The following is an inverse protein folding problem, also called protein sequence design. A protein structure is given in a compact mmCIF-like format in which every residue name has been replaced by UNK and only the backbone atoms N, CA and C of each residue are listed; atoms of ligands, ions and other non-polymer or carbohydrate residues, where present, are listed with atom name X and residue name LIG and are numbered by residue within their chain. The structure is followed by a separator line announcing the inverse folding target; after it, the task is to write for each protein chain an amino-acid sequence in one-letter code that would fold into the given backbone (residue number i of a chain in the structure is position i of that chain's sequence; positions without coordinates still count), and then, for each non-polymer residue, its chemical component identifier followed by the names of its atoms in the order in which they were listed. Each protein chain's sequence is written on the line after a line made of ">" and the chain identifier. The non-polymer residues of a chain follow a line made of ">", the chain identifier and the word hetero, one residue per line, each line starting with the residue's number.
data_IF_075357408670
#
_entry.id   IF_075357408670
#
_cell.length_a   1.000
_cell.length_b   1.000
_cell.length_c   1.000
_cell.angle_alpha   90.00
_cell.angle_beta   90.00
_cell.angle_gamma   90.00
#
_symmetry.space_group_name_H-M   'P 1'
#
loop_
_entity.id
_entity.type
_entity.pdbx_description
1 polymer ?
#
# COMPACT_ATOMS: atom_id res chain seq x y z
N UNK A 1 -4.60 22.64 -21.13
CA UNK A 1 -5.63 22.02 -20.42
C UNK A 1 -5.74 20.94 -20.38
N UNK A 2 -4.96 20.31 -19.71
CA UNK A 2 -4.62 19.17 -19.50
C UNK A 2 -6.28 18.12 -18.96
N UNK A 3 -6.73 17.26 -19.73
CA UNK A 3 -7.58 16.66 -19.55
C UNK A 3 -6.85 15.47 -18.27
N UNK A 4 -7.33 15.68 -17.22
CA UNK A 4 -7.15 14.81 -15.99
C UNK A 4 -7.51 13.28 -15.93
N UNK A 5 -7.78 12.08 -16.85
CA UNK A 5 -7.43 11.16 -16.85
C UNK A 5 -6.89 10.67 -15.34
N UNK A 6 -8.51 10.49 -14.32
CA UNK A 6 -8.20 10.01 -12.92
C UNK A 6 -8.83 8.97 -12.91
N UNK A 7 -8.02 7.94 -11.96
CA UNK A 7 -8.59 7.21 -11.81
C UNK A 7 -9.88 6.24 -10.59
N UNK A 8 -10.52 5.36 -11.15
CA UNK A 8 -11.61 4.84 -10.53
C UNK A 8 -10.76 3.44 -10.08
N UNK A 9 -10.93 3.44 -8.39
CA UNK A 9 -10.56 2.22 -8.06
C UNK A 9 -11.94 1.16 -7.64
N UNK A 10 -12.09 0.26 -8.68
CA UNK A 10 -13.30 -0.88 -9.08
C UNK A 10 -13.61 -1.60 -7.52
N UNK A 11 -14.08 -1.75 -7.11
CA UNK A 11 -13.81 -2.48 -5.64
C UNK A 11 -14.51 -4.11 -6.02
N UNK A 12 -13.52 -4.82 -5.88
CA UNK A 12 -13.96 -6.18 -6.34
C UNK A 12 -14.12 -7.01 -4.80
N UNK A 13 -14.69 -7.47 -4.26
CA UNK A 13 -15.12 -8.47 -2.81
C UNK A 13 -15.10 -9.81 -3.42
N UNK A 14 -14.31 -10.96 -3.06
CA UNK A 14 -14.37 -12.18 -3.09
C UNK A 14 -15.11 -13.19 -2.14
N UNK A 15 -15.93 -12.75 -1.55
CA UNK A 15 -16.87 -12.50 -0.30
C UNK A 15 -18.31 -12.26 -0.40
N UNK A 16 -18.81 -13.37 0.23
CA UNK A 16 -20.58 -13.21 -0.10
C UNK A 16 -21.12 -12.73 1.38
N UNK A 17 -20.40 -12.46 2.77
CA UNK A 17 -21.00 -12.07 3.78
C UNK A 17 -20.27 -10.15 3.69
N UNK A 18 -22.28 -9.57 3.88
CA UNK A 18 -21.98 -8.10 4.08
C UNK A 18 -21.29 -7.87 5.16
N UNK A 19 -20.93 -8.75 6.24
CA UNK A 19 -19.94 -8.25 7.68
C UNK A 19 -18.87 -7.64 7.00
N UNK A 20 -18.72 -8.91 6.20
CA UNK A 20 -16.64 -9.40 6.00
C UNK A 20 -16.57 -8.10 4.97
N UNK A 21 -17.51 -8.01 4.21
CA UNK A 21 -17.11 -6.63 2.77
C UNK A 21 -17.62 -5.37 3.96
N UNK A 22 -17.73 -4.61 5.09
CA UNK A 22 -17.79 -3.81 5.84
C UNK A 22 -16.56 -3.91 6.35
N UNK A 23 -16.69 -4.76 6.98
CA UNK A 23 -14.77 -4.75 7.81
C UNK A 23 -13.42 -4.60 6.87
N UNK A 24 -13.45 -5.48 5.92
CA UNK A 24 -12.18 -6.12 5.56
C UNK A 24 -12.19 -4.71 3.77
N UNK A 25 -12.93 -4.63 3.12
CA UNK A 25 -13.23 -4.18 2.01
C UNK A 25 -13.47 -2.05 2.34
N UNK A 26 -14.24 -1.99 3.45
CA UNK A 26 -14.67 -0.62 3.36
C UNK A 26 -14.15 -0.35 4.65
N UNK A 27 -13.54 -1.28 5.64
CA UNK A 27 -13.01 -0.17 6.76
C UNK A 27 -12.27 -0.89 7.09
N UNK A 28 -10.90 -1.41 5.64
CA UNK A 28 -9.92 -1.75 5.62
C UNK A 28 -9.07 -2.59 6.87
N UNK A 29 -9.88 -3.50 7.83
CA UNK A 29 -8.92 -3.79 8.89
C UNK A 29 -8.16 -5.18 8.25
N UNK A 30 -6.95 -5.25 9.12
CA UNK A 30 -5.83 -6.06 8.52
C UNK A 30 -5.81 -7.67 8.91
N UNK A 31 -6.43 -7.55 9.99
CA UNK A 31 -6.10 -8.29 10.78
C UNK A 31 -7.46 -9.00 10.99
N UNK A 32 -7.27 -10.84 10.97
CA UNK A 32 -8.70 -11.31 11.87
C UNK A 32 -9.34 -10.68 13.10
N UNK A 33 -10.56 -10.45 13.07
CA UNK A 33 -11.38 -9.68 13.97
C UNK A 33 -12.71 -11.35 14.56
N UNK A 34 -11.97 -12.17 14.03
CA UNK A 34 -13.24 -13.12 14.21
C UNK A 34 -12.69 -14.12 15.27
N UNK A 35 -10.93 -14.08 15.39
CA UNK A 35 -10.66 -15.04 16.51
C UNK A 35 -10.49 -14.44 17.50
N UNK A 36 -10.49 -15.42 18.71
CA UNK A 36 -10.63 -15.51 19.66
C UNK A 36 -9.33 -15.23 20.55
N UNK A 37 -7.72 -15.39 19.88
CA UNK A 37 -6.66 -15.13 20.01
C UNK A 37 -6.07 -14.40 19.56
N UNK A 38 -5.62 -12.97 21.08
CA UNK A 38 -4.42 -12.45 20.35
C UNK A 38 -4.50 -11.13 19.66
N UNK A 39 -5.37 -11.29 18.68
CA UNK A 39 -5.05 -10.21 17.53
C UNK A 39 -6.42 -8.83 18.25
N UNK A 40 -5.29 -8.00 18.28
CA UNK A 40 -6.10 -6.04 18.09
C UNK A 40 -7.47 -6.32 17.50
N UNK A 41 -8.54 -6.30 18.72
CA UNK A 41 -9.92 -5.96 18.12
C UNK A 41 -10.01 -4.61 18.16
N UNK A 42 -10.66 -4.18 16.52
CA UNK A 42 -10.90 -2.85 16.79
C UNK A 42 -12.33 -2.46 17.25
N UNK A 43 -12.17 -1.32 17.70
CA UNK A 43 -13.61 -0.43 18.78
C UNK A 43 -14.32 -0.55 17.50
N UNK A 44 -15.67 -1.01 18.39
CA UNK A 44 -16.91 -0.34 17.36
C UNK A 44 -17.02 0.79 16.78
N UNK A 45 -16.81 1.85 17.58
CA UNK A 45 -16.41 3.48 16.94
C UNK A 45 -15.63 3.83 15.60
N UNK A 46 -13.94 3.45 16.55
CA UNK A 46 -13.35 3.27 15.43
C UNK A 46 -13.47 2.47 13.39
N UNK A 47 -14.80 1.45 13.95
CA UNK A 47 -15.18 1.00 12.82
C UNK A 47 -16.01 1.76 11.98
N UNK A 48 -17.18 2.77 12.73
CA UNK A 48 -18.23 3.82 12.47
C UNK A 48 -17.48 4.83 12.07
N UNK A 49 -16.46 5.14 12.60
CA UNK A 49 -15.76 6.49 12.20
C UNK A 49 -15.25 6.06 10.98
N UNK A 50 -14.68 5.12 10.50
CA UNK A 50 -14.02 4.22 9.33
C UNK A 50 -14.73 4.41 8.05
N UNK A 51 -15.99 3.77 8.76
CA UNK A 51 -17.24 3.57 7.57
C UNK A 51 -18.06 5.00 7.09
N UNK A 52 -17.94 5.91 7.89
CA UNK A 52 -18.31 7.36 7.81
C UNK A 52 -17.42 8.28 6.77
N UNK A 53 -15.78 8.13 7.00
CA UNK A 53 -15.33 8.66 6.10
C UNK A 53 -14.77 7.83 4.90
N UNK A 54 -14.92 6.27 4.49
CA UNK A 54 -15.35 6.07 3.53
C UNK A 54 -16.37 6.62 2.98
N UNK A 55 -17.59 6.40 3.54
CA UNK A 55 -18.91 6.93 2.87
C UNK A 55 -18.76 8.67 2.44
N UNK A 56 -18.35 9.18 3.13
CA UNK A 56 -17.69 11.07 2.98
C UNK A 56 -16.83 10.78 1.80
N UNK A 57 -16.67 10.13 1.11
CA UNK A 57 -15.24 10.08 0.17
C UNK A 57 -15.12 9.31 -1.01
N UNK A 58 -16.85 8.61 -0.91
CA UNK A 58 -17.66 8.34 -2.53
C UNK A 58 -17.81 9.67 -3.12
N UNK A 59 -17.41 9.77 -4.38
CA UNK A 59 -18.40 10.61 -5.01
C UNK A 59 -17.94 11.69 -4.86
N UNK A 60 -16.81 12.38 -4.24
CA UNK A 60 -16.66 13.54 -3.15
C UNK A 60 -15.77 14.56 -4.52
N UNK A 61 -15.10 13.93 -5.82
CA UNK A 61 -14.69 13.91 -7.16
C UNK A 61 -15.74 13.53 -7.98
N UNK A 62 -16.14 13.94 -9.12
CA UNK A 62 -16.83 14.30 -10.24
C UNK A 62 -16.19 13.62 -11.06
N UNK A 63 -14.26 13.36 -11.15
CA UNK A 63 -13.96 12.77 -12.00
C UNK A 63 -13.39 10.76 -11.60
N UNK A 64 -13.98 10.56 -9.81
CA UNK A 64 -13.28 9.54 -9.37
C UNK A 64 -14.59 9.15 -8.60
N UNK A 65 -15.65 8.19 -9.03
CA UNK A 65 -17.07 7.77 -8.61
C UNK A 65 -16.43 6.84 -7.40
N UNK A 66 -15.49 6.46 -7.00
CA UNK A 66 -15.03 5.83 -5.95
C UNK A 66 -14.41 6.50 -4.46
N UNK A 67 -14.37 5.81 -3.84
CA UNK A 67 -13.56 6.49 -2.45
C UNK A 67 -12.14 6.74 -2.44
N UNK A 68 -11.40 6.84 -3.35
CA UNK A 68 -9.94 6.42 -3.60
C UNK A 68 -9.22 7.09 -4.56
N UNK A 69 -8.65 7.61 -4.57
CA UNK A 69 -7.36 8.56 -5.47
C UNK A 69 -5.95 8.38 -5.95
N UNK A 70 -5.77 8.34 -6.60
CA UNK A 70 -4.49 7.13 -7.00
C UNK A 70 -3.67 8.69 -7.66
N UNK A 71 -2.03 9.21 -7.51
CA UNK A 71 -1.52 10.24 -8.24
C UNK A 71 -0.83 9.52 -9.46
N UNK A 72 -1.10 10.46 -10.78
CA UNK A 72 -0.59 9.65 -11.84
C UNK A 72 1.27 10.12 -11.43
N UNK A 73 1.50 9.47 -12.49
CA UNK A 73 3.36 8.46 -12.12
C UNK A 73 3.67 7.78 -11.42
N UNK A 74 2.24 7.88 -10.10
CA UNK A 74 2.76 6.77 -8.94
C UNK A 74 3.19 7.46 -7.73
N UNK A 75 2.74 7.05 -6.66
CA UNK A 75 2.95 7.63 -5.30
C UNK A 75 4.68 8.39 -4.95
N UNK A 76 5.09 8.01 -5.65
CA UNK A 76 6.72 9.04 -5.72
C UNK A 76 6.35 10.51 -5.98
N UNK A 77 5.48 11.07 -6.48
CA UNK A 77 5.25 12.21 -6.91
C UNK A 77 4.37 13.13 -5.81
N UNK A 78 4.32 12.27 -4.52
CA UNK A 78 3.93 12.78 -3.52
C UNK A 78 5.16 13.49 -2.50
N UNK A 79 6.60 12.55 -2.63
CA UNK A 79 7.47 13.13 -1.92
C UNK A 79 8.19 13.89 -2.59
N UNK A 80 7.85 14.27 -3.76
CA UNK A 80 8.76 15.23 -4.54
C UNK A 80 8.10 16.56 -4.50
N UNK A 81 6.65 16.32 -4.59
CA UNK A 81 5.46 17.58 -4.22
C UNK A 81 5.98 18.16 -2.95
N UNK A 82 6.42 17.60 -2.26
CA UNK A 82 6.54 18.00 -0.79
C UNK A 82 8.20 18.48 -0.79
N UNK A 83 9.35 17.68 -1.53
CA UNK A 83 10.43 18.17 -1.29
C UNK A 83 10.19 19.87 -2.93
N UNK A 84 9.68 19.76 -3.22
CA UNK A 84 9.47 21.00 -4.01
C UNK A 84 9.02 22.75 -3.20
N UNK A 85 7.78 21.74 -2.64
CA UNK A 85 7.51 23.08 -1.33
C UNK A 85 8.27 23.15 -0.28
N UNK A 86 9.09 22.58 0.13
CA UNK A 86 9.90 22.98 1.09
C UNK A 86 10.90 23.66 0.58
N UNK A 87 11.01 23.71 -0.80
CA UNK A 87 12.63 24.22 -1.21
C UNK A 87 11.70 25.33 -1.71
N UNK A 88 10.66 25.81 -2.01
CA UNK A 88 10.60 27.37 -2.41
C UNK A 88 10.14 27.83 -0.71
N UNK A 89 10.35 27.01 0.52
CA UNK A 89 10.69 27.83 1.68
C UNK A 89 12.27 27.81 2.10
N UNK A 90 13.02 27.72 0.89
CA UNK A 90 14.89 28.03 1.19
C UNK A 90 15.24 26.59 1.87
N UNK A 91 14.64 25.28 1.90
CA UNK A 91 15.21 24.18 2.23
C UNK A 91 15.75 23.46 1.35
N UNK A 92 16.72 23.15 1.68
CA UNK A 92 17.72 22.16 0.44
C UNK A 92 17.77 20.71 0.31
N UNK A 93 17.57 20.09 -0.10
CA UNK A 93 17.53 18.56 -0.27
C UNK A 93 18.40 18.13 -0.86
N UNK A 94 19.31 17.42 0.02
CA UNK A 94 20.52 16.64 -0.47
C UNK A 94 20.81 15.43 0.02
N UNK A 95 21.15 14.36 -0.61
CA UNK A 95 21.76 13.10 -0.15
C UNK A 95 23.14 13.68 0.03
N UNK A 96 24.01 13.60 1.48
CA UNK A 96 25.31 13.58 1.72
C UNK A 96 25.72 14.00 3.18
N UNK A 97 26.87 13.70 3.23
CA UNK A 97 27.34 14.23 4.28
C UNK A 97 28.10 15.73 4.27
N UNK A 98 26.94 16.93 4.64
CA UNK A 98 26.94 18.41 4.38
C UNK A 98 28.40 18.78 5.07
N UNK A 99 29.22 19.79 5.47
CA UNK A 99 30.11 20.07 6.33
C UNK A 99 29.51 21.75 6.16
N UNK A 100 28.61 22.17 5.84
CA UNK A 100 28.31 23.81 5.78
C UNK A 100 27.57 23.79 4.13
N UNK A 101 26.91 25.06 3.94
CA UNK A 101 26.49 25.67 2.77
C UNK A 101 27.00 26.90 2.08
N UNK A 102 27.39 26.93 0.92
CA UNK A 102 28.12 28.18 0.04
C UNK A 102 27.01 29.22 -0.20
N UNK A 103 26.69 30.16 0.05
CA UNK A 103 26.08 31.40 -0.18
C UNK A 103 26.22 31.77 -1.71
N UNK A 104 25.28 32.03 -2.43
CA UNK A 104 25.40 32.96 -4.18
C UNK A 104 26.51 34.02 -3.82
N UNK A 105 26.45 35.21 -2.35
CA UNK A 105 27.42 36.29 -2.05
C UNK A 105 28.99 35.52 -1.94
N UNK A 106 28.75 34.13 -2.00
CA UNK A 106 30.56 33.86 -2.19
C UNK A 106 30.55 33.28 -0.47
N UNK A 107 29.96 33.74 0.66
CA UNK A 107 29.77 33.28 2.25
C UNK A 107 29.71 32.04 2.66
N UNK A 108 31.14 31.73 3.14
CA UNK A 108 30.79 29.81 3.15
C UNK A 108 30.50 29.84 4.90
N UNK A 109 29.66 29.33 4.73
CA UNK A 109 28.87 28.71 6.23
C UNK A 109 29.17 27.38 6.54
N UNK A 110 30.25 27.31 7.47
CA UNK A 110 30.10 25.75 7.83
C UNK A 110 29.96 25.49 9.50
N UNK A 111 29.07 24.72 9.84
CA UNK A 111 28.62 24.21 11.19
C UNK A 111 28.89 23.14 11.40
N UNK A 112 29.54 22.29 12.76
CA UNK A 112 29.48 21.23 13.05
C UNK A 112 28.01 21.29 14.09
N UNK A 113 27.49 21.89 14.02
CA UNK A 113 25.67 21.69 13.89
C UNK A 113 25.14 21.57 12.89
N UNK A 114 24.94 21.38 11.91
CA UNK A 114 23.96 21.80 10.76
C UNK A 114 22.61 21.03 11.52
N UNK A 115 21.99 21.39 11.39
CA UNK A 115 20.32 21.21 11.83
C UNK A 115 20.00 20.52 9.98
N UNK A 116 20.28 20.07 10.19
CA UNK A 116 19.17 18.61 8.90
C UNK A 116 18.29 18.60 9.73
N UNK A 117 17.23 19.01 9.02
CA UNK A 117 15.79 18.17 9.68
C UNK A 117 16.30 17.26 9.74
N UNK A 118 16.24 16.48 11.03
CA UNK A 118 16.30 15.54 11.80
C UNK A 118 15.43 14.43 10.52
N UNK A 119 16.21 13.02 10.44
CA UNK A 119 15.50 12.22 9.25
C UNK A 119 14.13 11.91 10.35
N UNK A 120 12.71 12.28 9.88
CA UNK A 120 11.70 12.26 10.31
C UNK A 120 11.37 10.55 10.52
N UNK A 121 12.27 10.21 11.81
CA UNK A 121 11.87 8.90 12.47
C UNK A 121 10.37 9.59 12.92
N UNK A 122 9.20 8.60 12.16
CA UNK A 122 7.69 9.09 12.48
C UNK A 122 7.97 8.19 13.87
N UNK A 123 7.49 8.46 14.81
CA UNK A 123 7.66 7.35 16.20
C UNK A 123 6.08 7.20 15.70
N UNK A 124 5.85 6.05 15.51
CA UNK A 124 4.65 5.38 15.64
C UNK A 124 4.49 5.48 17.19
N UNK A 125 3.77 7.03 17.57
CA UNK A 125 3.60 6.59 18.97
C UNK A 125 2.10 6.40 19.36
N UNK A 126 2.45 4.57 19.66
CA UNK A 126 1.41 3.57 20.94
C UNK A 126 0.62 5.50 21.88
N UNK A 127 -0.12 5.22 20.99
CA UNK A 127 -1.20 6.23 22.25
C UNK A 127 -1.26 5.33 23.67
N UNK A 128 -0.20 6.20 24.65
CA UNK A 128 -0.48 5.64 26.32
C UNK A 128 -0.49 6.56 26.59
N UNK A 129 -1.21 7.04 28.01
CA UNK A 129 -2.06 7.67 28.80
C UNK A 129 -0.78 9.31 29.30
N UNK A 130 -1.05 10.17 29.09
CA UNK A 130 0.02 11.16 30.16
C UNK A 130 -0.67 10.54 31.43
N UNK A 131 1.10 10.55 31.98
CA UNK A 131 1.71 10.85 33.45
C UNK A 131 2.63 11.12 33.54
N UNK A 132 3.28 12.46 34.36
CA UNK A 132 4.51 13.19 34.40
C UNK A 132 5.91 12.37 35.18
N UNK A 133 6.47 12.56 34.90
CA UNK A 133 7.75 13.05 35.44
C UNK A 133 9.29 12.90 34.53
N UNK A 134 10.16 14.08 34.83
CA UNK A 134 11.42 14.31 34.87
C UNK A 134 12.22 12.84 35.06
N UNK A 135 13.56 12.52 34.83
CA UNK A 135 14.82 12.60 35.44
C UNK A 135 16.00 11.46 34.56
N UNK A 136 16.87 12.26 34.43
CA UNK A 136 17.90 11.23 33.73
C UNK A 136 18.70 9.79 33.93
N UNK A 137 19.35 9.31 33.42
CA UNK A 137 20.41 8.67 33.53
C UNK A 137 20.15 6.39 33.06
N UNK A 138 21.10 6.00 32.31
CA UNK A 138 21.04 4.85 32.25
C UNK A 138 20.13 3.81 31.68
N UNK A 139 19.79 3.71 30.54
CA UNK A 139 18.87 2.99 29.78
C UNK A 139 19.61 1.63 29.39
N UNK A 140 20.53 0.93 30.22
CA UNK A 140 20.31 -0.80 29.78
C UNK A 140 18.72 -1.01 29.50
N UNK A 141 18.30 -0.93 28.63
CA UNK A 141 17.19 -1.36 27.77
C UNK A 141 16.95 -2.68 27.92
N UNK A 142 16.84 -3.49 28.54
CA UNK A 142 15.70 -4.96 28.13
C UNK A 142 15.22 -5.03 26.96
N UNK A 143 16.03 -5.90 25.96
CA UNK A 143 15.34 -6.18 24.63
C UNK A 143 14.00 -6.89 24.94
N UNK A 144 13.08 -6.25 25.53
CA UNK A 144 11.59 -6.60 25.09
C UNK A 144 11.41 -7.55 23.56
N UNK A 145 11.39 -8.00 23.14
CA UNK A 145 11.10 -8.88 21.74
C UNK A 145 9.91 -7.84 21.38
N UNK A 146 10.02 -6.95 20.74
CA UNK A 146 8.80 -6.45 20.00
C UNK A 146 9.14 -7.02 19.08
N UNK A 147 8.01 -7.97 18.98
CA UNK A 147 7.29 -8.18 17.33
C UNK A 147 7.28 -7.62 16.66
N UNK A 148 7.85 -7.74 15.67
CA UNK A 148 8.15 -7.09 14.48
C UNK A 148 7.42 -7.52 13.16
N UNK A 149 6.04 -6.68 13.43
CA UNK A 149 5.25 -6.91 12.23
C UNK A 149 6.15 -6.61 10.81
N UNK A 150 5.99 -7.19 10.12
CA UNK A 150 6.31 -7.51 8.88
C UNK A 150 5.28 -7.28 7.78
N UNK A 151 5.64 -6.33 6.93
CA UNK A 151 5.09 -6.04 5.47
C UNK A 151 5.67 -6.67 4.14
N UNK A 152 5.19 -7.80 3.84
CA UNK A 152 5.27 -8.44 1.97
C UNK A 152 4.69 -7.57 1.63
N UNK A 153 5.73 -7.50 0.08
CA UNK A 153 5.18 -6.91 -1.16
C UNK A 153 5.54 -7.79 -2.22
N UNK A 154 4.84 -8.14 -3.14
CA UNK A 154 4.42 -8.45 -4.51
C UNK A 154 4.13 -7.11 -5.69
N UNK A 155 4.89 -7.53 -6.79
CA UNK A 155 4.76 -6.65 -7.72
C UNK A 155 4.64 -7.34 -9.11
N UNK A 156 3.29 -8.28 -9.61
CA UNK A 156 3.19 -8.74 -10.64
C UNK A 156 2.59 -7.36 -11.90
N UNK A 157 3.01 -7.70 -13.38
CA UNK A 157 3.33 -6.93 -14.51
C UNK A 157 2.33 -8.15 -15.52
N UNK A 158 1.06 -7.45 -16.09
CA UNK A 158 0.73 -8.50 -16.94
C UNK A 158 0.39 -7.44 -18.20
N UNK A 159 -0.53 -8.62 -19.42
CA UNK A 159 -0.88 -7.67 -20.66
C UNK A 159 -2.52 -7.53 -20.59
N UNK A 160 -3.07 -7.43 -19.73
CA UNK A 160 -4.52 -7.74 -19.39
C UNK A 160 -4.80 -7.43 -18.13
N UNK A 161 -5.79 -7.19 -17.53
CA UNK A 161 -6.32 -6.97 -16.66
C UNK A 161 -7.24 -7.64 -15.71
N UNK A 162 -7.10 -7.93 -14.22
CA UNK A 162 -7.66 -8.69 -13.22
C UNK A 162 -9.15 -8.90 -13.97
N UNK A 163 -9.82 -7.62 -13.93
CA UNK A 163 -11.46 -7.26 -14.41
C UNK A 163 -11.74 -7.30 -15.61
N UNK A 164 -12.25 -7.50 -17.05
CA UNK A 164 -12.48 -6.73 -17.86
C UNK A 164 -13.21 -5.45 -17.40
N UNK A 165 -12.97 -4.20 -18.59
CA UNK A 165 -13.55 -3.42 -18.41
C UNK A 165 -12.76 -2.16 -16.88
N UNK A 166 -12.05 -3.18 -16.25
CA UNK A 166 -11.80 -2.18 -14.78
C UNK A 166 -10.38 -1.76 -15.15
N UNK A 167 -10.35 -0.28 -15.52
CA UNK A 167 -8.62 -0.22 -15.77
C UNK A 167 -7.51 -0.02 -14.68
N UNK A 168 -8.55 0.69 -13.33
CA UNK A 168 -7.77 -0.20 -11.78
C UNK A 168 -8.88 -0.39 -10.71
N UNK A 169 -8.28 -1.23 -10.15
CA UNK A 169 -9.06 -1.93 -8.91
C UNK A 169 -8.14 -1.98 -7.62
N UNK A 170 -8.99 -2.02 -6.57
CA UNK A 170 -8.53 -2.77 -5.40
C UNK A 170 -9.24 -4.02 -4.95
N UNK A 171 -8.62 -5.27 -5.05
CA UNK A 171 -9.09 -6.23 -4.61
C UNK A 171 -8.53 -7.03 -3.00
N UNK A 172 -9.57 -7.53 -2.04
CA UNK A 172 -9.44 -8.05 -0.91
C UNK A 172 -9.57 -9.30 -0.88
N UNK A 173 -8.85 -10.22 -0.57
CA UNK A 173 -8.85 -11.27 0.20
C UNK A 173 -8.95 -10.99 2.07
N UNK A 174 -10.03 -11.28 2.41
CA UNK A 174 -9.83 -11.22 3.81
C UNK A 174 -9.56 -12.62 4.75
N UNK A 175 -9.73 -12.63 5.60
CA UNK A 175 -9.11 -13.65 6.55
C UNK A 175 -9.65 -14.90 6.12
N UNK A 176 -8.85 -15.96 5.94
CA UNK A 176 -9.50 -17.07 5.90
C UNK A 176 -10.45 -17.47 4.57
N UNK A 177 -10.04 -16.32 3.44
CA UNK A 177 -10.39 -16.69 2.19
C UNK A 177 -9.71 -17.32 1.49
N UNK A 178 -8.31 -17.17 1.19
CA UNK A 178 -7.41 -17.99 0.62
C UNK A 178 -7.35 -19.66 0.58
N UNK A 179 -6.96 -19.35 2.09
CA UNK A 179 -5.93 -20.33 2.94
C UNK A 179 -6.84 -20.61 4.55
N UNK A 180 -7.10 -21.88 5.17
CA UNK A 180 -7.36 -21.54 6.32
C UNK A 180 -6.15 -21.23 7.67
N UNK A 181 -5.02 -20.79 7.19
CA UNK A 181 -4.01 -20.26 8.25
C UNK A 181 -3.74 -18.91 8.03
N UNK A 182 -4.75 -18.36 6.96
CA UNK A 182 -4.14 -16.97 6.42
C UNK A 182 -5.39 -16.13 7.46
N UNK A 183 -4.52 -15.44 8.84
CA UNK A 183 -5.15 -14.33 9.67
C UNK A 183 -5.05 -12.95 9.12
N UNK A 184 -4.29 -12.21 8.08
CA UNK A 184 -4.36 -11.43 7.67
C UNK A 184 -4.97 -11.28 6.33
N UNK A 185 -5.37 -10.22 6.53
CA UNK A 185 -5.89 -9.59 5.11
C UNK A 185 -5.07 -9.35 3.89
N UNK A 186 -5.12 -9.38 2.57
CA UNK A 186 -4.35 -9.63 1.62
C UNK A 186 -4.85 -8.42 0.44
N UNK A 187 -4.04 -7.13 0.45
CA UNK A 187 -4.49 -6.28 -0.49
C UNK A 187 -3.84 -6.25 -1.80
N UNK A 188 -4.86 -6.52 -2.69
CA UNK A 188 -4.68 -6.55 -4.12
C UNK A 188 -5.17 -5.04 -4.82
N UNK A 189 -3.73 -4.17 -5.65
CA UNK A 189 -4.11 -2.82 -6.38
C UNK A 189 -3.19 -2.90 -7.58
N UNK A 190 -4.27 -3.40 -9.04
CA UNK A 190 -4.18 -2.98 -10.08
C UNK A 190 -4.15 -1.46 -10.84
N UNK A 191 -3.32 -1.09 -11.02
CA UNK A 191 -2.92 -0.02 -11.92
C UNK A 191 -2.77 -0.16 -13.66
N UNK A 192 -3.66 0.31 -14.51
CA UNK A 192 -3.30 0.31 -15.92
C UNK A 192 -2.16 1.83 -16.22
N UNK A 193 -2.04 1.63 -17.80
CA UNK A 193 -1.23 2.50 -17.86
C UNK A 193 -2.27 4.28 -18.24
N UNK A 194 -3.23 4.21 -17.47
CA UNK A 194 -3.87 5.47 -17.91
C UNK A 194 -3.50 6.53 -16.65
N UNK A 195 -2.78 5.66 -15.66
CA UNK A 195 -1.85 6.54 -14.32
C UNK A 195 -0.47 6.38 -15.33
N UNK A 196 -0.20 6.52 -16.03
CA UNK A 196 1.51 6.56 -16.99
C UNK A 196 2.06 5.76 -15.32
N UNK A 197 1.59 4.99 -14.61
CA UNK A 197 2.78 3.58 -14.39
C UNK A 197 3.30 2.67 -14.64
N UNK A 198 3.07 2.83 -16.00
CA UNK A 198 3.73 1.36 -17.30
C UNK A 198 3.12 1.70 -18.25
N UNK A 199 3.69 1.19 -19.53
CA UNK A 199 3.62 1.26 -20.56
C UNK A 199 2.35 1.14 -21.10
N UNK A 200 1.61 1.85 -22.14
CA UNK A 200 0.44 1.20 -22.89
C UNK A 200 0.22 -0.37 -23.32
N UNK A 201 -1.38 -0.88 -23.23
CA UNK A 201 -1.46 -2.40 -22.85
C UNK A 201 -0.77 -3.29 -21.70
N UNK A 202 -0.42 -2.20 -20.84
CA UNK A 202 0.01 -2.83 -19.91
C UNK A 202 -0.68 -2.88 -18.65
N UNK A 203 -0.80 -3.60 -17.53
CA UNK A 203 -0.98 -3.32 -15.89
C UNK A 203 -0.14 -3.98 -15.05
N UNK A 204 -0.25 -2.69 -14.08
CA UNK A 204 1.08 -3.23 -12.84
C UNK A 204 -0.23 -4.14 -11.60
N UNK A 205 0.29 -5.08 -10.94
CA UNK A 205 -0.69 -5.37 -9.62
C UNK A 205 0.30 -5.20 -8.90
N UNK A 206 -0.02 -4.68 -7.16
CA UNK A 206 1.08 -4.82 -6.51
C UNK A 206 -0.22 -5.52 -5.05
N UNK A 207 1.05 -6.84 -4.57
CA UNK A 207 -0.21 -7.23 -3.43
C UNK A 207 0.74 -6.90 -2.07
N UNK A 208 0.15 -7.64 -1.12
CA UNK A 208 0.33 -6.64 0.04
C UNK A 208 -0.14 -7.79 1.40
N UNK A 209 0.75 -7.71 2.45
CA UNK A 209 -0.21 -8.69 3.27
C UNK A 209 0.83 -8.26 4.42
N UNK A 210 0.39 -7.75 5.83
CA UNK A 210 1.08 -7.41 6.77
C UNK A 210 1.28 -8.40 7.76
N UNK A 211 2.40 -9.44 8.59
CA UNK A 211 2.78 -10.63 9.25
C UNK A 211 3.75 -10.64 9.92
N UNK A 212 3.93 -11.87 10.90
CA UNK A 212 5.29 -11.37 11.69
C UNK A 212 6.25 -12.64 11.10
N UNK A 213 5.90 -13.26 10.41
CA UNK A 213 6.95 -14.26 9.61
C UNK A 213 6.39 -14.32 7.93
N UNK A 214 7.70 -13.78 7.29
CA UNK A 214 8.09 -13.57 6.19
C UNK A 214 8.17 -14.42 4.79
N UNK A 215 8.58 -15.71 6.02
CA UNK A 215 8.12 -17.26 5.12
C UNK A 215 6.31 -17.43 4.65
N UNK A 216 5.75 -17.09 5.93
CA UNK A 216 4.65 -17.33 5.54
C UNK A 216 3.98 -15.77 4.83
N UNK A 217 4.25 -14.51 5.04
CA UNK A 217 3.92 -13.52 4.12
C UNK A 217 4.04 -13.79 2.68
N UNK A 218 4.72 -14.68 2.39
CA UNK A 218 5.38 -15.07 0.85
C UNK A 218 4.29 -16.11 0.62
N UNK A 219 4.27 -17.28 1.60
CA UNK A 219 2.89 -18.13 0.82
C UNK A 219 1.68 -17.48 0.96
N UNK A 220 1.84 -16.73 1.40
CA UNK A 220 -0.03 -15.90 1.44
C UNK A 220 0.07 -15.07 -0.07
N UNK A 221 1.24 -14.32 -0.28
CA UNK A 221 1.00 -13.60 -1.88
C UNK A 221 1.07 -14.60 -2.87
N UNK A 222 1.67 -15.85 -2.89
CA UNK A 222 2.09 -16.71 -3.49
C UNK A 222 0.75 -17.23 -4.21
N UNK A 223 -0.13 -17.48 -2.57
CA UNK A 223 -1.85 -18.34 -2.86
C UNK A 223 -2.57 -16.99 -3.99
N UNK A 224 -2.64 -15.92 -3.21
CA UNK A 224 -3.17 -14.92 -3.83
C UNK A 224 -2.70 -14.28 -5.53
N UNK A 225 -1.35 -14.53 -6.00
CA UNK A 225 -1.46 -15.04 -7.54
C UNK A 225 -1.83 -15.77 -8.06
N UNK A 226 -1.88 -17.24 -7.19
CA UNK A 226 -1.82 -18.13 -8.16
C UNK A 226 -3.61 -18.14 -8.70
N UNK A 227 -4.42 -17.00 -7.24
CA UNK A 227 -6.03 -17.22 -7.57
C UNK A 227 -6.27 -16.36 -8.35
N UNK A 228 -5.26 -15.13 -9.18
CA UNK A 228 -5.75 -14.06 -9.85
C UNK A 228 -5.34 -14.21 -10.91
N UNK A 229 -4.08 -14.67 -10.99
CA UNK A 229 -3.07 -14.87 -12.52
C UNK A 229 -2.94 -16.46 -12.88
N UNK A 230 -2.64 -16.68 -13.88
CA UNK A 230 -1.82 -17.91 -14.77
C UNK A 230 -0.55 -17.11 -14.79
N UNK A 231 0.21 -18.08 -14.14
CA UNK A 231 1.31 -18.67 -14.05
C UNK A 231 1.87 -19.32 -15.31
N UNK A 232 2.83 -19.28 -16.16
CA UNK A 232 3.37 -20.02 -17.10
C UNK A 232 4.27 -21.23 -16.38
N UNK A 233 3.99 -22.37 -16.63
CA UNK A 233 5.11 -23.08 -15.89
C UNK A 233 6.37 -23.41 -16.83
N UNK A 234 7.34 -23.05 -16.50
CA UNK A 234 8.31 -23.04 -17.30
C UNK A 234 9.10 -24.11 -17.31
N UNK A 235 8.30 -25.06 -18.55
CA UNK A 235 8.72 -26.22 -18.96
C UNK A 235 7.49 -27.49 -19.53
N UNK A 236 7.24 -26.70 -20.77
CA UNK A 236 6.72 -27.09 -22.27
C UNK A 236 6.53 -26.53 -23.32
N UNK A 237 7.48 -26.65 -24.77
CA UNK A 237 6.74 -26.19 -25.33
C UNK A 237 6.46 -26.79 -26.20
N UNK A 238 5.06 -26.27 -26.73
CA UNK A 238 4.20 -27.21 -27.68
C UNK A 238 3.36 -26.21 -28.08
N UNK A 239 2.94 -25.87 -29.42
CA UNK A 239 2.42 -24.96 -30.01
C UNK A 239 0.64 -25.67 -29.61
N UNK A 240 -0.32 -24.91 -29.30
CA UNK A 240 -1.38 -25.23 -30.30
C UNK A 240 -2.02 -23.43 -30.61
N UNK A 241 -2.28 -23.11 -31.48
CA UNK A 241 -3.40 -22.07 -31.93
C UNK A 241 -4.44 -21.96 -31.94
N UNK A 242 -5.03 -22.20 -30.92
CA UNK A 242 -6.79 -22.18 -30.87
C UNK A 242 -7.61 -20.54 -30.25
N UNK A 243 -7.47 -19.71 -30.88
CA UNK A 243 -7.70 -18.71 -30.46
C UNK A 243 -9.66 -18.84 -30.26
N UNK A 244 -9.96 -18.78 -28.94
CA UNK A 244 -11.27 -18.35 -28.57
C UNK A 244 -11.18 -17.52 -27.21
N UNK A 245 -11.69 -16.59 -27.26
CA UNK A 245 -11.79 -15.42 -26.40
C UNK A 245 -12.85 -16.10 -25.15
N UNK A 246 -12.07 -16.89 -24.36
CA UNK A 246 -13.07 -17.22 -23.18
C UNK A 246 -12.88 -15.72 -22.10
N UNK A 247 -13.55 -15.37 -22.08
CA UNK A 247 -13.90 -13.86 -21.43
C UNK A 247 -13.94 -14.03 -19.89
N UNK A 248 -13.33 -15.20 -19.33
CA UNK A 248 -12.98 -15.54 -17.86
C UNK A 248 -11.78 -15.79 -17.63
N UNK A 249 -10.45 -16.26 -18.96
CA UNK A 249 -9.14 -16.34 -18.63
C UNK A 249 -8.38 -15.10 -17.77
N UNK A 250 -7.46 -16.09 -16.85
CA UNK A 250 -7.05 -15.14 -15.55
C UNK A 250 -5.65 -14.40 -16.59
N UNK A 251 -5.00 -13.11 -15.74
CA UNK A 251 -3.94 -12.71 -16.92
C UNK A 251 -2.99 -13.58 -16.84
N UNK A 252 -2.20 -13.79 -17.75
CA UNK A 252 -0.63 -14.36 -17.56
C UNK A 252 0.42 -13.06 -17.20
N UNK A 253 1.06 -13.70 -15.98
CA UNK A 253 2.25 -12.71 -15.39
C UNK A 253 3.44 -13.02 -16.86
N UNK A 254 3.83 -11.48 -17.12
CA UNK A 254 5.16 -12.14 -17.76
C UNK A 254 6.26 -11.97 -17.30
#
# INVERSE_FOLDING_TARGET
>A
MASGSRVVVGFISCETSLERIILYAIALVADDQESVEGYKVIKTRDRIDRLALYHSSVGRFSNAPGAMIYPIYGQGELSQSFCRRAAVKGCLNGSGNYKGVKLASGQELSSHNLILASPFVIPFDTVESRNQSQQDDSLGLDKKDVVKEKLVKGICIAKSSLKPDVANCLIFFAPRSLIPEQVSSIHVFELSSNVAVCPSGMFVTYLSVICEDAVQGKKLLDAAINALFYVPVSGTSQNDHTDHPNSNAKPAIL
#
